data_IF_824872030068
#
_entry.id   IF_824872030068
#
_cell.length_a   1.000
_cell.length_b   1.000
_cell.length_c   1.000
_cell.angle_alpha   90.00
_cell.angle_beta   90.00
_cell.angle_gamma   90.00
#
_symmetry.space_group_name_H-M   'P 1'
#
loop_
_entity.id
_entity.type
_entity.pdbx_description
1 polymer ?
#
# COMPACT_ATOMS: atom_id res chain seq x y z
N UNK A 1 8.96 -17.79 13.13
CA UNK A 1 8.54 -16.06 13.03
C UNK A 1 6.47 -16.12 13.60
N UNK A 2 6.70 -15.58 14.87
CA UNK A 2 5.60 -15.62 15.11
C UNK A 2 4.51 -15.22 14.71
N UNK A 3 3.57 -15.18 14.35
CA UNK A 3 2.16 -14.12 13.36
C UNK A 3 1.75 -12.95 14.62
N UNK A 4 2.12 -13.14 15.81
CA UNK A 4 1.71 -12.11 17.02
C UNK A 4 2.44 -10.51 16.58
N UNK A 5 4.04 -10.63 16.40
CA UNK A 5 4.61 -9.56 15.69
C UNK A 5 4.04 -8.64 14.48
N UNK A 6 3.52 -9.70 13.18
CA UNK A 6 2.94 -8.68 12.11
C UNK A 6 1.46 -8.38 12.99
N UNK A 7 1.17 -9.27 13.59
CA UNK A 7 -0.38 -8.70 14.09
C UNK A 7 0.14 -6.82 14.87
N UNK A 8 1.06 -7.13 15.70
CA UNK A 8 1.53 -5.98 16.41
C UNK A 8 1.74 -4.59 15.20
N UNK A 9 2.57 -4.49 14.44
CA UNK A 9 2.79 -3.77 13.53
C UNK A 9 2.06 -2.99 13.20
N UNK A 10 0.95 -4.08 12.24
CA UNK A 10 -0.57 -3.92 11.75
C UNK A 10 -1.61 -3.04 12.85
N UNK A 11 -1.23 -3.35 13.99
CA UNK A 11 -2.09 -2.62 15.07
C UNK A 11 -1.19 -1.47 15.51
N UNK A 12 -0.41 -0.92 15.80
CA UNK A 12 0.42 -0.07 15.40
C UNK A 12 -0.01 1.04 14.40
N UNK A 13 -0.14 0.24 13.51
CA UNK A 13 -0.70 1.40 12.07
C UNK A 13 -2.01 1.43 12.20
N UNK A 14 -3.21 0.84 12.60
CA UNK A 14 -4.53 1.12 13.10
C UNK A 14 -4.82 1.75 13.76
N UNK A 15 -3.90 1.89 14.83
CA UNK A 15 -4.24 3.26 16.05
C UNK A 15 -3.82 4.51 15.57
N UNK A 16 -2.79 4.44 14.81
CA UNK A 16 -3.02 6.41 14.86
C UNK A 16 -2.78 6.66 13.22
N UNK A 17 -3.60 5.62 11.98
CA UNK A 17 -4.31 5.96 10.72
C UNK A 17 -5.90 6.16 11.08
N UNK A 18 -5.97 7.21 12.24
CA UNK A 18 -7.24 7.10 12.19
C UNK A 18 -8.38 8.10 11.05
N UNK A 19 -7.87 8.20 10.47
CA UNK A 19 -8.48 8.69 9.04
C UNK A 19 -8.55 7.81 8.03
N UNK A 20 -9.30 6.92 7.74
CA UNK A 20 -9.51 5.87 6.64
C UNK A 20 -9.36 6.62 5.45
N UNK A 21 -8.35 7.13 4.82
CA UNK A 21 -8.32 7.58 3.22
C UNK A 21 -8.66 6.52 2.74
N UNK A 22 -9.33 5.17 2.87
CA UNK A 22 -10.17 4.05 2.01
C UNK A 22 -11.60 4.68 1.94
N UNK A 23 -12.15 5.42 2.66
CA UNK A 23 -13.71 5.71 2.72
C UNK A 23 -13.53 7.48 2.22
N UNK A 24 -12.77 7.92 1.92
CA UNK A 24 -12.96 9.66 1.19
C UNK A 24 -12.90 9.94 -0.22
N UNK A 25 -11.94 8.80 -1.09
CA UNK A 25 -11.97 9.52 -2.15
C UNK A 25 -12.99 9.01 -2.89
N UNK A 26 -14.05 7.85 -2.94
CA UNK A 26 -15.07 7.76 -2.73
C UNK A 26 -16.61 8.43 -2.65
N UNK A 27 -16.29 8.89 -1.58
CA UNK A 27 -17.31 9.98 -0.77
C UNK A 27 -17.62 11.12 -1.39
N UNK A 28 -16.23 11.55 -2.14
CA UNK A 28 -16.52 13.06 -2.94
C UNK A 28 -17.38 12.44 -4.20
N UNK A 29 -17.29 11.41 -4.67
CA UNK A 29 -18.34 11.34 -5.90
C UNK A 29 -19.62 11.06 -5.41
N UNK A 30 -19.85 9.88 -4.55
CA UNK A 30 -20.99 9.51 -4.11
C UNK A 30 -21.83 11.10 -3.60
N UNK A 31 -21.56 11.64 -2.62
CA UNK A 31 -21.98 13.46 -2.55
C UNK A 31 -22.41 14.21 -3.84
N UNK A 32 -21.83 13.80 -5.22
CA UNK A 32 -21.84 14.20 -6.33
C UNK A 32 -23.07 13.42 -7.27
N UNK A 33 -22.93 12.29 -6.95
CA UNK A 33 -24.53 11.21 -7.84
C UNK A 33 -25.68 12.42 -8.38
N UNK A 34 -26.14 12.49 -7.50
CA UNK A 34 -27.48 13.08 -7.73
C UNK A 34 -27.20 14.87 -8.31
N UNK A 35 -26.09 15.19 -8.61
CA UNK A 35 -25.55 16.68 -9.57
C UNK A 35 -25.36 15.91 -10.95
N UNK A 36 -25.14 14.70 -11.48
CA UNK A 36 -25.11 13.47 -12.88
C UNK A 36 -25.87 13.04 -13.05
N UNK A 37 -26.71 12.47 -12.70
CA UNK A 37 -27.60 11.43 -12.67
C UNK A 37 -29.02 11.58 -12.44
N UNK A 38 -29.70 10.82 -12.99
CA UNK A 38 -31.61 10.98 -12.96
C UNK A 38 -31.62 10.16 -11.11
N UNK A 39 -32.94 10.46 -10.94
CA UNK A 39 -33.31 9.70 -9.65
C UNK A 39 -33.12 8.16 -9.63
N UNK A 40 -33.41 7.53 -10.65
CA UNK A 40 -33.62 5.96 -11.18
C UNK A 40 -32.06 5.43 -10.80
N UNK A 41 -30.84 5.84 -11.61
CA UNK A 41 -29.45 5.77 -11.51
C UNK A 41 -29.01 6.26 -10.32
N UNK A 42 -29.74 7.11 -9.54
CA UNK A 42 -29.25 7.75 -8.14
C UNK A 42 -29.46 6.85 -7.38
N UNK A 43 -30.83 5.74 -7.55
CA UNK A 43 -31.32 5.01 -6.41
C UNK A 43 -30.38 3.66 -6.44
N UNK A 44 -29.99 3.03 -7.75
CA UNK A 44 -29.71 2.01 -7.90
C UNK A 44 -28.08 2.50 -8.17
N UNK A 45 -27.49 3.36 -8.04
CA UNK A 45 -26.08 3.96 -7.19
C UNK A 45 -25.81 3.37 -5.77
N UNK A 46 -26.75 4.44 -5.26
CA UNK A 46 -26.80 3.82 -4.02
C UNK A 46 -27.59 2.44 -3.22
N UNK A 47 -27.66 1.39 -3.87
CA UNK A 47 -27.64 0.27 -3.43
C UNK A 47 -26.37 -0.55 -4.26
N UNK A 48 -25.71 -0.29 -4.94
CA UNK A 48 -24.79 -0.81 -5.28
C UNK A 48 -23.34 -0.60 -4.41
N UNK A 49 -23.78 0.63 -3.68
CA UNK A 49 -22.93 0.91 -2.86
C UNK A 49 -23.52 0.35 -1.26
N UNK A 50 -24.12 -0.05 -1.27
CA UNK A 50 -24.64 -0.40 0.09
C UNK A 50 -24.16 -2.38 -0.25
N UNK A 51 -24.34 -2.68 -1.12
CA UNK A 51 -24.20 -4.35 -1.76
C UNK A 51 -22.25 -4.34 -1.45
N UNK A 52 -21.20 -3.27 -1.95
CA UNK A 52 -19.97 -3.08 -1.99
C UNK A 52 -19.64 -3.57 -0.25
N UNK A 53 -20.30 -2.78 0.60
CA UNK A 53 -20.05 -2.75 1.91
C UNK A 53 -20.58 -4.03 2.69
N UNK A 54 -21.74 -4.77 1.98
CA UNK A 54 -22.11 -5.94 2.50
C UNK A 54 -21.16 -6.88 2.39
N UNK A 55 -20.90 -7.03 0.50
CA UNK A 55 -19.93 -8.26 0.19
C UNK A 55 -18.52 -7.81 1.08
N UNK A 56 -17.58 -7.18 0.83
CA UNK A 56 -16.94 -6.79 1.91
C UNK A 56 -16.72 -7.35 3.51
N UNK A 57 -18.17 -6.89 4.15
CA UNK A 57 -18.20 -7.21 5.64
C UNK A 57 -18.14 -9.11 5.57
N UNK A 58 -18.99 -9.68 4.63
CA UNK A 58 -19.39 -11.05 4.63
C UNK A 58 -18.25 -11.70 4.50
N UNK A 59 -17.81 -11.08 3.29
CA UNK A 59 -16.17 -12.05 3.17
C UNK A 59 -14.96 -11.64 4.45
N UNK A 60 -14.94 -10.61 4.76
CA UNK A 60 -14.47 -10.49 6.22
C UNK A 60 -14.44 -11.75 7.69
N UNK A 61 -16.15 -11.68 7.34
CA UNK A 61 -16.48 -12.92 8.35
C UNK A 61 -16.36 -14.52 7.80
N UNK A 62 -15.66 -14.30 6.39
CA UNK A 62 -15.49 -15.79 5.95
C UNK A 62 -17.41 -16.16 5.85
N UNK A 63 -17.88 -15.74 5.58
CA UNK A 63 -19.38 -15.95 5.23
C UNK A 63 -19.18 -15.88 3.69
N UNK A 64 -19.03 -16.51 2.96
CA UNK A 64 -18.70 -16.88 1.35
C UNK A 64 -20.45 -17.28 0.68
N UNK A 65 -21.20 -17.58 1.60
CA UNK A 65 -22.06 -17.93 1.31
C UNK A 65 -22.94 -16.67 0.94
N UNK A 66 -23.34 -15.58 2.12
CA UNK A 66 -23.84 -14.42 2.18
C UNK A 66 -23.44 -13.36 1.01
N UNK A 67 -21.89 -13.53 1.00
CA UNK A 67 -21.10 -12.68 -0.03
C UNK A 67 -21.71 -13.19 -1.30
N UNK A 68 -21.70 -14.24 -1.62
CA UNK A 68 -21.66 -14.47 -2.84
C UNK A 68 -23.51 -14.33 -3.38
N UNK A 69 -24.29 -14.60 -2.50
CA UNK A 69 -25.78 -14.20 -3.04
C UNK A 69 -25.93 -12.46 -2.93
N UNK A 70 -25.10 -11.42 -2.34
CA UNK A 70 -24.90 -10.66 -2.40
C UNK A 70 -24.57 -9.92 -4.13
N UNK A 71 -23.18 -10.98 -3.97
CA UNK A 71 -22.47 -10.36 -5.57
C UNK A 71 -23.52 -10.91 -6.48
N UNK A 72 -24.76 -11.56 -6.53
CA UNK A 72 -25.62 -11.80 -8.16
C UNK A 72 -26.42 -11.02 -7.41
N UNK A 73 -27.08 -10.50 -6.36
CA UNK A 73 -27.95 -9.33 -6.56
C UNK A 73 -27.86 -8.00 -7.37
N UNK A 74 -26.13 -7.94 -6.62
CA UNK A 74 -25.69 -6.99 -7.68
C UNK A 74 -25.25 -6.73 -8.35
N UNK A 75 -25.43 -7.60 -9.32
CA UNK A 75 -25.60 -8.02 -10.50
C UNK A 75 -26.73 -7.64 -11.55
N UNK A 76 -27.60 -8.09 -10.82
CA UNK A 76 -28.98 -7.91 -11.40
C UNK A 76 -29.53 -5.86 -11.10
N UNK A 77 -28.44 -5.44 -10.12
CA UNK A 77 -28.53 -4.34 -9.60
C UNK A 77 -28.11 -3.61 -11.06
N UNK A 78 -26.56 -3.93 -11.16
CA UNK A 78 -25.81 -3.23 -11.94
C UNK A 78 -26.60 -3.54 -13.76
N UNK A 79 -27.69 -4.08 -14.03
CA UNK A 79 -28.20 -4.15 -15.15
C UNK A 79 -29.41 -3.03 -15.44
N UNK A 80 -29.65 -2.03 -14.33
CA UNK A 80 -30.75 -1.05 -14.28
C UNK A 80 -29.74 0.41 -14.93
N UNK A 81 -28.54 0.08 -14.42
CA UNK A 81 -27.43 0.93 -14.94
C UNK A 81 -27.18 1.34 -16.16
N UNK A 82 -27.19 2.97 -16.69
CA UNK A 82 -27.18 2.60 -18.12
C UNK A 82 -25.81 3.68 -18.55
N UNK A 83 -24.84 3.63 -19.53
CA UNK A 83 -24.00 4.38 -19.95
C UNK A 83 -22.54 5.01 -18.70
N UNK A 84 -22.51 6.05 -18.44
CA UNK A 84 -21.82 6.68 -17.50
C UNK A 84 -21.75 5.94 -16.06
N UNK A 85 -23.22 6.02 -15.66
CA UNK A 85 -23.51 5.71 -14.33
C UNK A 85 -23.06 3.90 -14.29
N UNK A 86 -23.50 2.93 -15.56
CA UNK A 86 -23.10 1.37 -15.36
C UNK A 86 -21.62 1.33 -15.19
N UNK A 87 -20.64 2.37 -15.51
CA UNK A 87 -19.09 2.00 -15.46
C UNK A 87 -19.00 2.57 -13.91
N UNK A 88 -19.26 3.73 -13.74
CA UNK A 88 -19.56 4.18 -12.20
C UNK A 88 -19.70 2.67 -11.12
N UNK A 89 -21.02 2.24 -11.40
CA UNK A 89 -21.25 0.89 -10.57
C UNK A 89 -20.20 -0.02 -10.71
N UNK A 90 -19.86 -0.36 -11.57
CA UNK A 90 -18.78 -1.17 -11.82
C UNK A 90 -17.39 -0.90 -11.21
N UNK A 91 -17.05 -0.05 -10.97
CA UNK A 91 -16.07 0.81 -10.28
C UNK A 91 -15.99 0.86 -8.91
N UNK A 92 -17.69 0.83 -8.36
CA UNK A 92 -17.78 0.61 -6.74
C UNK A 92 -18.02 -0.91 -6.51
N UNK A 93 -18.70 -1.56 -7.10
CA UNK A 93 -18.58 -2.92 -6.86
C UNK A 93 -17.19 -4.15 -7.27
N UNK A 94 -16.70 -3.88 -8.41
CA UNK A 94 -15.77 -4.57 -8.62
C UNK A 94 -14.27 -5.19 -7.96
N UNK A 95 -14.14 -3.71 -6.92
CA UNK A 95 -13.05 -3.85 -5.56
C UNK A 95 -13.43 -4.83 -4.88
N UNK A 96 -14.89 -5.24 -4.22
CA UNK A 96 -15.51 -6.34 -3.46
C UNK A 96 -15.33 -7.22 -4.01
N UNK A 97 -15.71 -7.28 -5.34
CA UNK A 97 -15.35 -9.09 -5.95
C UNK A 97 -14.03 -9.19 -6.06
N UNK A 98 -13.05 -8.52 -6.31
CA UNK A 98 -12.00 -8.96 -6.48
C UNK A 98 -11.59 -9.37 -4.73
N UNK A 99 -11.98 -8.66 -4.40
CA UNK A 99 -11.53 -8.99 -2.57
C UNK A 99 -12.24 -10.41 -1.97
N UNK A 100 -13.53 -10.53 -2.55
CA UNK A 100 -14.25 -11.96 -2.37
C UNK A 100 -13.26 -13.09 -2.98
N UNK A 101 -12.84 -12.96 -4.30
CA UNK A 101 -12.55 -14.08 -5.18
C UNK A 101 -11.14 -14.43 -4.40
N UNK A 102 -10.30 -13.30 -3.75
CA UNK A 102 -9.56 -13.01 -3.25
C UNK A 102 -9.40 -13.98 -1.86
N UNK A 103 -10.35 -13.82 -1.29
CA UNK A 103 -10.43 -14.70 0.04
C UNK A 103 -10.42 -15.78 -0.33
N UNK A 104 -11.51 -16.42 -1.36
CA UNK A 104 -11.97 -17.89 -1.68
C UNK A 104 -10.66 -18.15 -3.02
N UNK A 105 -9.18 -17.55 -2.55
CA UNK A 105 -8.34 -18.37 -3.52
C UNK A 105 -8.89 -18.51 -5.06
N UNK A 106 -9.43 -17.78 -5.07
CA UNK A 106 -9.89 -17.57 -6.90
C UNK A 106 -8.95 -16.28 -7.55
N UNK A 107 -7.46 -16.74 -7.64
CA UNK A 107 -6.57 -15.41 -7.92
C UNK A 107 -6.88 -14.89 -9.38
N UNK A 108 -7.55 -15.41 -10.02
CA UNK A 108 -7.52 -15.19 -12.03
C UNK A 108 -8.65 -14.47 -11.70
N UNK A 109 -9.97 -14.79 -11.19
CA UNK A 109 -11.26 -13.82 -11.11
C UNK A 109 -11.01 -12.60 -10.39
N UNK A 110 -10.20 -12.87 -9.08
CA UNK A 110 -9.94 -11.58 -8.10
C UNK A 110 -8.84 -10.51 -9.17
N UNK A 111 -7.71 -11.02 -9.68
CA UNK A 111 -7.25 -10.41 -10.84
C UNK A 111 -7.83 -9.63 -11.91
N UNK A 112 -8.94 -10.49 -12.74
CA UNK A 112 -9.26 -9.58 -13.50
C UNK A 112 -10.37 -8.20 -13.18
N UNK A 113 -10.78 -8.35 -11.91
CA UNK A 113 -11.68 -7.47 -11.60
C UNK A 113 -11.27 -6.59 -10.97
N UNK A 114 -10.25 -6.52 -10.32
CA UNK A 114 -8.65 -5.50 -10.38
C UNK A 114 -8.79 -4.96 -11.71
N UNK A 115 -8.57 -5.31 -12.67
CA UNK A 115 -7.63 -5.01 -14.34
C UNK A 115 -8.80 -4.44 -14.76
N UNK A 116 -9.98 -4.84 -14.63
CA UNK A 116 -11.44 -4.19 -15.09
C UNK A 116 -11.38 -2.88 -14.22
N UNK A 117 -11.60 -2.57 -12.99
CA UNK A 117 -11.59 -1.49 -12.27
C UNK A 117 -11.03 -0.28 -12.65
N UNK A 118 -9.57 -0.78 -12.98
CA UNK A 118 -8.33 -0.18 -13.38
C UNK A 118 -8.59 0.70 -14.83
N UNK A 119 -9.26 -0.23 -15.56
CA UNK A 119 -9.70 0.22 -17.14
C UNK A 119 -10.84 1.08 -17.23
N UNK A 120 -11.73 0.79 -15.81
CA UNK A 120 -13.07 1.76 -15.89
C UNK A 120 -12.65 2.95 -15.02
N UNK A 121 -11.72 3.17 -14.22
CA UNK A 121 -11.34 4.94 -13.49
C UNK A 121 -10.88 5.25 -14.70
N UNK A 122 -10.27 4.59 -15.81
CA UNK A 122 -9.51 5.93 -16.96
C UNK A 122 -10.76 6.36 -17.40
N UNK A 123 -11.51 5.88 -18.17
CA UNK A 123 -12.60 5.91 -18.66
C UNK A 123 -13.86 7.07 -18.20
N UNK A 124 -13.56 7.26 -17.01
CA UNK A 124 -14.47 8.22 -16.25
C UNK A 124 -13.15 9.44 -14.98
N UNK A 125 -11.78 9.36 -15.22
CA UNK A 125 -11.18 9.58 -14.91
C UNK A 125 -10.74 11.62 -15.23
N UNK A 126 -11.21 11.62 -16.60
CA UNK A 126 -11.54 13.11 -17.11
C UNK A 126 -12.62 14.00 -15.92
N UNK A 127 -13.68 13.12 -16.02
CA UNK A 127 -14.82 14.09 -15.00
C UNK A 127 -14.62 14.00 -13.49
N UNK A 128 -13.84 12.69 -13.21
CA UNK A 128 -13.88 12.69 -12.08
C UNK A 128 -12.38 12.27 -11.50
N UNK A 129 -11.69 13.06 -10.74
CA UNK A 129 -10.00 12.95 -11.00
C UNK A 129 -9.69 12.41 -10.03
N UNK A 130 -10.44 12.20 -9.28
CA UNK A 130 -10.44 11.55 -7.73
C UNK A 130 -10.32 9.50 -8.08
N UNK A 131 -10.34 9.31 -9.40
CA UNK A 131 -10.66 8.27 -9.90
C UNK A 131 -8.98 7.50 -10.18
N UNK A 132 -8.49 8.76 -10.49
CA UNK A 132 -7.04 8.21 -10.97
C UNK A 132 -5.93 7.82 -9.47
N UNK A 133 -6.26 8.23 -8.36
CA UNK A 133 -6.06 7.50 -6.83
C UNK A 133 -6.60 6.68 -6.48
N UNK A 134 -8.02 5.90 -7.08
CA UNK A 134 -8.35 5.53 -6.71
C UNK A 134 -7.86 4.27 -7.44
N UNK A 135 -7.35 3.92 -9.13
CA UNK A 135 -7.17 3.36 -10.00
C UNK A 135 -5.78 3.02 -9.12
N UNK A 136 -4.64 3.68 -8.61
CA UNK A 136 -3.41 3.22 -8.20
C UNK A 136 -3.58 2.23 -7.23
N UNK A 137 -4.78 2.39 -5.84
CA UNK A 137 -4.94 1.84 -4.89
C UNK A 137 -5.20 0.44 -5.33
N UNK A 138 -5.65 0.26 -6.44
CA UNK A 138 -6.15 -1.06 -7.10
C UNK A 138 -4.84 -1.95 -7.54
N UNK A 139 -4.25 -1.09 -8.41
CA UNK A 139 -2.63 -1.69 -8.32
C UNK A 139 -1.63 -1.87 -7.97
N UNK A 140 -1.82 -1.34 -6.82
CA UNK A 140 -0.94 -1.52 -5.58
C UNK A 140 -1.72 -2.62 -5.03
N UNK A 141 -3.23 -2.91 -4.82
CA UNK A 141 -3.38 -4.36 -4.13
C UNK A 141 -3.21 -5.51 -4.66
N UNK A 142 -2.65 -5.22 -6.63
CA UNK A 142 -2.01 -6.80 -7.17
C UNK A 142 -0.51 -7.43 -6.63
N UNK A 143 -0.10 -6.59 -5.72
CA UNK A 143 0.97 -6.72 -4.78
C UNK A 143 0.55 -8.07 -4.12
N UNK A 144 -0.51 -8.13 -3.61
CA UNK A 144 -0.55 -9.30 -2.48
C UNK A 144 -1.01 -10.30 -3.39
N UNK A 145 -1.88 -10.47 -4.27
CA UNK A 145 -2.82 -11.04 -5.37
C UNK A 145 -0.73 -11.99 -5.91
N UNK A 146 0.12 -11.07 -6.12
CA UNK A 146 1.32 -11.84 -6.58
C UNK A 146 2.16 -12.51 -5.51
N UNK A 147 2.27 -11.79 -4.27
CA UNK A 147 2.96 -12.61 -2.83
C UNK A 147 1.91 -13.50 -3.17
N UNK A 148 0.69 -13.79 -2.50
CA UNK A 148 0.25 -15.37 -2.36
C UNK A 148 0.42 -16.47 -3.31
N UNK A 149 0.27 -15.67 -4.76
CA UNK A 149 0.69 -16.55 -5.95
C UNK A 149 2.40 -17.45 -5.83
N UNK A 150 3.09 -16.57 -4.82
CA UNK A 150 4.68 -16.50 -5.20
C UNK A 150 5.27 -16.20 -5.94
N UNK A 151 4.84 -14.82 -7.28
CA UNK A 151 5.13 -14.51 -8.09
C UNK A 151 6.30 -13.14 -8.13
N UNK A 152 6.87 -13.10 -7.14
CA UNK A 152 7.94 -12.19 -6.44
C UNK A 152 8.55 -11.33 -7.75
N UNK A 153 8.68 -11.83 -8.62
CA UNK A 153 9.42 -10.54 -9.37
C UNK A 153 8.53 -9.57 -9.90
N UNK A 154 6.99 -10.18 -10.09
CA UNK A 154 5.91 -10.03 -10.89
C UNK A 154 5.29 -8.37 -9.38
N UNK A 155 5.81 -9.21 -8.44
CA UNK A 155 5.30 -8.03 -7.33
C UNK A 155 6.28 -6.93 -7.20
N UNK A 156 7.68 -7.40 -7.31
CA UNK A 156 8.74 -6.25 -7.47
C UNK A 156 8.83 -5.41 -8.43
N UNK A 157 8.47 -5.96 -9.56
CA UNK A 157 8.52 -5.26 -10.90
C UNK A 157 7.07 -3.94 -10.57
N UNK A 158 5.90 -4.30 -10.40
CA UNK A 158 4.78 -3.47 -9.34
C UNK A 158 5.35 -2.44 -8.59
N UNK A 159 5.98 -2.99 -7.53
CA UNK A 159 7.07 -2.01 -6.71
C UNK A 159 7.91 -1.35 -7.49
N UNK A 160 8.87 -1.68 -8.06
CA UNK A 160 9.02 -0.90 -8.74
C UNK A 160 8.87 0.47 -9.33
N UNK A 161 7.24 -0.12 -10.35
CA UNK A 161 6.71 0.98 -10.92
C UNK A 161 5.59 2.12 -10.08
N UNK A 162 5.33 1.73 -9.07
CA UNK A 162 4.63 2.78 -8.51
C UNK A 162 5.75 4.00 -7.78
N UNK A 163 6.72 3.12 -6.96
CA UNK A 163 7.89 3.73 -6.69
C UNK A 163 8.61 5.00 -7.75
N UNK A 164 8.65 4.57 -9.26
CA UNK A 164 9.45 5.03 -10.16
C UNK A 164 7.99 6.90 -10.42
N UNK A 165 6.66 5.77 -9.97
CA UNK A 165 5.14 7.21 -10.25
C UNK A 165 5.53 7.78 -9.50
N UNK A 166 5.65 7.42 -7.88
CA UNK A 166 6.03 8.56 -6.83
C UNK A 166 7.02 9.33 -7.35
N UNK A 167 8.12 9.49 -8.21
CA UNK A 167 8.70 10.51 -8.00
C UNK A 167 8.70 11.52 -9.29
N UNK A 168 8.40 10.40 -10.24
CA UNK A 168 7.97 11.24 -11.56
C UNK A 168 6.73 11.70 -12.15
N UNK A 169 5.73 11.43 -11.10
CA UNK A 169 4.25 11.55 -11.33
C UNK A 169 3.44 11.19 -12.78
N UNK A 170 4.48 10.21 -13.75
CA UNK A 170 4.12 9.04 -14.71
C UNK A 170 4.05 8.12 -14.59
N UNK A 171 2.56 7.30 -13.81
CA UNK A 171 2.52 5.94 -14.23
C UNK A 171 2.76 5.25 -15.44
N UNK A 172 3.19 4.12 -15.59
CA UNK A 172 3.39 3.74 -16.53
C UNK A 172 2.17 3.05 -17.47
N UNK A 173 2.20 3.17 -18.48
CA UNK A 173 1.62 3.22 -19.97
C UNK A 173 0.78 1.71 -19.74
N UNK A 174 1.35 0.47 -19.45
CA UNK A 174 0.43 -0.13 -19.15
C UNK A 174 -0.49 -0.46 -18.10
N UNK A 175 -0.44 0.28 -17.35
CA UNK A 175 -1.31 0.49 -16.35
C UNK A 175 -2.59 1.25 -16.70
N UNK A 176 -2.40 2.19 -18.02
CA UNK A 176 -3.46 2.80 -18.95
C UNK A 176 -3.11 4.03 -19.35
N UNK A 177 -3.78 5.05 -19.42
CA UNK A 177 -3.69 6.59 -19.41
C UNK A 177 -3.45 7.55 -18.09
N UNK A 178 -2.14 8.10 -18.15
CA UNK A 178 -1.02 9.06 -17.52
C UNK A 178 -1.49 10.39 -18.28
N UNK A 179 -2.05 11.66 -17.63
CA UNK A 179 -2.09 12.57 -18.09
C UNK A 179 -1.15 13.46 -17.06
N UNK A 180 -0.39 14.29 -17.30
CA UNK A 180 0.58 15.38 -16.48
C UNK A 180 -0.19 16.55 -15.66
N UNK A 181 -1.30 16.72 -16.17
CA UNK A 181 -2.62 17.81 -16.14
C UNK A 181 -3.32 17.11 -15.02
N UNK A 182 -3.47 15.91 -14.63
CA UNK A 182 -4.53 15.60 -13.46
C UNK A 182 -3.72 16.06 -12.37
N UNK A 183 -2.67 16.12 -12.43
CA UNK A 183 -1.92 16.92 -11.09
C UNK A 183 -1.42 17.80 -10.59
N UNK A 184 -2.29 18.88 -11.82
CA UNK A 184 -2.61 20.46 -11.60
C UNK A 184 -3.24 21.04 -10.17
N UNK A 185 -2.12 20.95 -9.01
CA UNK A 185 -2.91 21.49 -7.47
C UNK A 185 -2.04 21.05 -6.48
N UNK A 186 -1.97 21.39 -5.08
CA UNK A 186 -1.45 21.07 -4.20
C UNK A 186 -2.21 19.37 -3.45
N UNK A 187 -3.56 19.84 -3.53
CA UNK A 187 -3.92 18.59 -2.98
C UNK A 187 -4.02 17.16 -3.38
N UNK A 188 -3.72 17.38 -4.74
CA UNK A 188 -3.90 15.89 -5.49
C UNK A 188 -2.24 15.46 -5.20
N UNK A 189 -1.50 15.98 -5.07
CA UNK A 189 0.11 15.82 -4.54
C UNK A 189 0.06 15.37 -3.31
N UNK A 190 -1.03 15.85 -2.32
CA UNK A 190 -0.72 15.47 -0.79
C UNK A 190 -1.50 14.37 -0.73
N UNK A 191 -2.71 13.54 -1.28
CA UNK A 191 -3.07 12.73 -1.26
C UNK A 191 -2.61 11.19 -2.43
N UNK A 192 -1.74 11.84 -3.62
CA UNK A 192 -1.03 10.65 -4.11
C UNK A 192 0.35 10.22 -3.20
N UNK A 193 0.75 11.79 -2.71
CA UNK A 193 2.00 11.18 -1.43
C UNK A 193 1.18 10.25 -0.31
N UNK A 194 -0.17 10.16 0.04
CA UNK A 194 -0.56 9.41 1.26
C UNK A 194 -0.72 8.46 0.75
N UNK A 195 -0.93 8.21 -0.43
CA UNK A 195 -0.83 6.42 -1.27
C UNK A 195 0.38 5.88 -0.92
N UNK A 196 1.37 6.98 -1.81
CA UNK A 196 2.61 6.41 -1.44
C UNK A 196 3.16 5.69 -0.36
N UNK A 197 2.76 6.68 1.22
CA UNK A 197 3.49 6.85 2.00
C UNK A 197 2.88 5.29 2.51
N UNK A 198 1.08 4.53 2.46
CA UNK A 198 0.52 3.67 2.53
C UNK A 198 1.61 2.09 1.92
N UNK A 199 1.71 2.69 0.91
CA UNK A 199 2.76 1.79 -0.11
C UNK A 199 3.77 1.51 0.47
N UNK A 200 4.54 2.48 0.66
CA UNK A 200 6.12 1.89 1.04
C UNK A 200 6.41 1.21 2.21
N UNK A 201 5.00 1.34 3.06
CA UNK A 201 5.22 0.83 4.42
C UNK A 201 4.70 -0.85 4.24
N UNK A 202 4.06 -0.93 3.08
CA UNK A 202 3.28 -2.94 2.55
C UNK A 202 4.37 -3.10 2.01
N UNK A 203 5.13 -2.39 0.64
CA UNK A 203 6.77 -2.86 0.46
C UNK A 203 7.65 -3.10 1.42
N UNK A 204 8.05 -2.47 2.18
CA UNK A 204 8.98 -2.66 3.24
C UNK A 204 8.69 -3.94 3.85
N UNK A 205 7.30 -3.94 4.40
CA UNK A 205 6.49 -5.14 5.47
C UNK A 205 7.04 -6.68 4.56
N UNK A 206 6.43 -6.21 2.72
CA UNK A 206 6.90 -7.18 2.28
C UNK A 206 8.33 -8.28 2.16
N UNK A 207 9.38 -6.65 1.66
CA UNK A 207 10.81 -6.83 1.49
C UNK A 207 10.99 -7.79 2.87
N UNK A 208 10.74 -7.83 4.11
CA UNK A 208 11.01 -8.68 5.11
C UNK A 208 10.06 -9.82 5.16
N UNK A 209 9.32 -9.89 4.50
CA UNK A 209 8.69 -11.05 4.80
C UNK A 209 9.29 -12.01 3.58
N UNK A 210 9.94 -11.51 2.34
CA UNK A 210 9.96 -11.94 1.15
C UNK A 210 10.93 -11.38 0.66
N UNK A 211 12.21 -11.67 1.52
CA UNK A 211 13.80 -11.21 0.50
C UNK A 211 13.86 -11.84 -1.27
N UNK A 212 13.32 -12.68 -1.78
CA UNK A 212 13.14 -12.47 -3.13
C UNK A 212 12.70 -11.21 -3.75
N UNK A 213 11.78 -10.84 -3.22
CA UNK A 213 10.90 -9.44 -3.85
C UNK A 213 11.88 -8.25 -3.94
N UNK A 214 12.91 -8.05 -2.91
CA UNK A 214 14.04 -7.48 -2.66
C UNK A 214 15.09 -7.29 -3.62
N UNK A 215 15.58 -8.80 -3.83
CA UNK A 215 16.61 -9.28 -4.67
C UNK A 215 16.16 -9.10 -6.02
N UNK A 216 14.57 -8.93 -6.47
CA UNK A 216 14.22 -8.71 -7.87
C UNK A 216 14.43 -6.84 -7.95
N UNK A 217 13.61 -6.63 -6.99
CA UNK A 217 13.67 -4.42 -6.96
C UNK A 217 15.12 -3.79 -7.33
N UNK A 218 15.98 -4.44 -6.70
CA UNK A 218 17.50 -3.76 -6.43
C UNK A 218 17.95 -4.36 -7.90
N UNK A 219 17.49 -5.35 -8.59
CA UNK A 219 18.21 -5.69 -9.71
C UNK A 219 17.56 -5.26 -10.42
N UNK A 220 15.98 -4.65 -10.95
CA UNK A 220 15.45 -3.42 -11.77
C UNK A 220 16.46 -2.27 -12.22
N UNK A 221 16.35 -1.74 -13.16
CA UNK A 221 17.49 -1.06 -14.10
C UNK A 221 17.06 0.43 -13.98
N UNK A 222 16.07 0.42 -13.97
CA UNK A 222 15.18 1.89 -13.53
C UNK A 222 15.74 2.05 -11.83
N UNK A 223 15.39 1.56 -11.10
CA UNK A 223 15.58 1.75 -9.59
C UNK A 223 17.20 1.60 -9.23
N UNK A 224 17.98 0.60 -9.94
CA UNK A 224 18.83 1.15 -9.79
C UNK A 224 19.66 2.73 -10.05
N UNK A 225 19.23 3.04 -11.26
CA UNK A 225 19.15 4.33 -11.38
C UNK A 225 19.13 5.46 -10.63
N UNK A 226 17.81 5.25 -9.75
CA UNK A 226 17.19 6.20 -9.21
C UNK A 226 17.96 5.93 -7.51
N UNK A 227 18.60 4.87 -7.80
CA UNK A 227 19.27 4.57 -6.35
C UNK A 227 20.46 5.27 -5.75
N UNK A 228 20.96 5.26 -7.44
CA UNK A 228 22.45 6.14 -7.37
C UNK A 228 22.23 7.16 -7.84
N UNK A 229 21.05 8.07 -7.80
CA UNK A 229 21.12 9.56 -7.85
C UNK A 229 21.76 10.04 -6.77
N UNK A 230 22.29 11.01 -6.85
CA UNK A 230 23.29 12.09 -5.56
C UNK A 230 21.96 12.88 -4.79
N UNK A 231 21.15 13.31 -5.71
CA UNK A 231 20.69 14.56 -5.00
C UNK A 231 18.95 14.24 -5.46
N UNK A 232 18.16 13.17 -3.99
CA UNK A 232 16.55 12.77 -4.10
C UNK A 232 16.58 14.20 -3.72
N UNK A 233 15.11 14.54 -4.90
CA UNK A 233 14.15 15.40 -4.64
C UNK A 233 13.48 15.94 -3.42
N UNK A 234 13.29 14.26 -3.14
CA UNK A 234 12.19 14.13 -2.09
C UNK A 234 12.76 13.54 -0.73
N UNK A 235 11.84 14.12 0.77
CA UNK A 235 12.93 13.40 1.95
C UNK A 235 12.51 11.77 2.48
N UNK A 236 11.62 11.25 1.55
CA UNK A 236 11.13 10.38 1.16
C UNK A 236 11.78 9.43 0.64
N UNK A 237 12.40 9.46 -0.32
CA UNK A 237 13.15 9.28 -1.82
C UNK A 237 14.93 8.96 -0.82
N UNK A 238 15.45 10.08 0.01
CA UNK A 238 16.54 10.35 0.44
C UNK A 238 16.38 9.26 1.63
N UNK A 239 15.19 9.18 2.43
CA UNK A 239 15.49 7.85 3.43
C UNK A 239 15.38 6.45 2.90
N UNK A 240 14.65 6.59 1.76
CA UNK A 240 14.68 4.94 0.79
C UNK A 240 16.09 4.49 0.59
N UNK A 241 16.44 5.49 -0.07
CA UNK A 241 17.98 5.49 -0.62
C UNK A 241 18.99 5.40 0.55
N UNK A 242 18.76 5.55 1.56
CA UNK A 242 20.18 5.89 2.96
C UNK A 242 19.83 4.18 3.51
N UNK A 243 17.95 4.28 3.76
CA UNK A 243 17.68 2.87 4.20
C UNK A 243 18.08 1.61 3.42
N UNK A 244 18.19 2.05 2.04
CA UNK A 244 18.54 0.66 1.19
C UNK A 244 19.94 0.64 1.38
N UNK A 245 21.06 1.57 1.62
CA UNK A 245 22.31 1.63 1.72
C UNK A 245 22.90 1.02 2.99
N UNK A 246 22.17 1.15 4.62
CA UNK A 246 22.22 0.46 5.55
C UNK A 246 21.64 -1.48 5.13
N UNK A 247 20.67 -1.41 4.51
CA UNK A 247 20.20 -2.67 4.18
C UNK A 247 21.48 -3.36 3.66
N UNK A 248 21.91 -3.04 2.61
CA UNK A 248 23.19 -3.41 1.38
C UNK A 248 24.17 -3.82 2.50
N UNK A 249 24.47 -3.39 3.56
CA UNK A 249 25.95 -3.14 4.62
C UNK A 249 25.65 -4.24 5.28
N UNK A 250 24.37 -4.41 6.07
CA UNK A 250 23.87 -5.84 6.43
C UNK A 250 24.08 -6.99 5.82
N UNK A 251 23.43 -7.21 4.53
CA UNK A 251 23.55 -8.30 3.60
C UNK A 251 25.22 -8.59 3.68
N UNK A 252 25.81 -7.80 3.50
CA UNK A 252 27.44 -7.81 3.00
C UNK A 252 28.12 -8.27 4.45
N UNK A 253 27.51 -8.21 5.83
CA UNK A 253 27.71 -8.01 7.04
C UNK A 253 29.34 -7.46 7.80
N UNK A 254 28.71 -6.31 6.89
CA UNK A 254 29.18 -4.52 7.30
C UNK A 254 28.19 -3.92 8.15
N UNK A 255 28.70 -3.16 9.37
CA UNK A 255 27.69 -2.38 10.09
C UNK A 255 28.13 -1.11 9.88
N UNK A 256 27.41 0.04 10.05
CA UNK A 256 28.42 0.67 10.17
C UNK A 256 27.34 1.86 11.14
N UNK A 257 27.59 2.18 12.37
CA UNK A 257 26.70 2.23 12.91
C UNK A 257 26.90 4.32 13.46
N UNK A 258 27.14 4.73 12.37
CA UNK A 258 27.40 6.58 12.32
C UNK A 258 26.49 6.75 11.33
N UNK A 259 26.31 5.26 10.45
CA UNK A 259 25.20 5.59 8.86
C UNK A 259 23.71 5.27 9.68
N UNK A 260 23.38 4.36 10.85
CA UNK A 260 22.48 4.22 11.52
C UNK A 260 21.80 4.96 12.19
N UNK A 261 22.88 5.97 13.19
CA UNK A 261 23.00 6.66 14.00
C UNK A 261 22.39 8.00 13.23
N UNK A 262 22.91 8.46 11.93
CA UNK A 262 22.25 9.36 11.38
C UNK A 262 21.19 9.47 10.56
N UNK A 263 20.71 8.27 10.24
CA UNK A 263 19.60 7.89 10.10
C UNK A 263 18.75 8.45 10.70
N UNK A 264 18.34 7.75 12.35
CA UNK A 264 17.92 7.69 13.33
C UNK A 264 17.45 9.39 13.57
N UNK A 265 18.38 10.01 13.64
CA UNK A 265 18.77 11.65 13.96
C UNK A 265 17.77 12.19 12.83
N UNK A 266 18.56 11.86 11.40
CA UNK A 266 17.64 12.96 10.39
C UNK A 266 16.11 12.16 10.22
N UNK A 267 15.54 11.09 10.27
CA UNK A 267 14.26 10.64 9.72
C UNK A 267 13.31 10.48 11.48
N UNK A 268 13.25 11.41 11.62
CA UNK A 268 12.52 11.05 13.22
C UNK A 268 10.87 11.35 13.59
N UNK A 269 10.93 11.67 12.15
CA UNK A 269 8.67 11.90 11.99
C UNK A 269 8.57 10.33 12.19
N UNK A 270 7.18 9.89 12.39
CA UNK A 270 6.96 8.52 12.28
C UNK A 270 7.04 7.79 11.55
N UNK A 271 6.46 8.86 10.26
CA UNK A 271 6.39 7.80 8.86
C UNK A 271 7.53 7.26 9.05
N UNK A 272 8.70 7.25 9.02
CA UNK A 272 10.33 6.23 9.03
C UNK A 272 10.02 5.05 10.31
N UNK A 273 9.52 5.01 11.18
CA UNK A 273 9.79 4.39 12.18
C UNK A 273 9.52 2.94 11.38
N UNK A 274 9.27 2.20 10.52
CA UNK A 274 9.36 0.92 9.95
C UNK A 274 10.65 0.76 9.54
N UNK A 275 11.04 2.13 8.86
CA UNK A 275 13.00 1.56 8.38
C UNK A 275 13.27 1.09 9.45
N UNK A 276 13.44 2.30 10.65
CA UNK A 276 13.77 1.92 11.60
C UNK A 276 13.81 0.96 12.58
N UNK A 277 12.85 0.47 13.07
CA UNK A 277 12.53 -1.14 13.24
C UNK A 277 13.38 -2.17 12.34
N UNK A 278 12.94 -2.31 11.24
CA UNK A 278 13.65 -2.74 9.96
C UNK A 278 15.25 -2.62 10.68
N UNK A 279 15.97 -1.52 10.49
CA UNK A 279 17.52 -1.38 10.96
C UNK A 279 17.69 -2.19 12.12
N UNK A 280 16.72 -2.07 13.01
CA UNK A 280 17.10 -2.58 14.34
C UNK A 280 17.20 -4.38 14.39
N UNK A 281 16.15 -4.80 13.83
CA UNK A 281 16.01 -6.02 13.74
C UNK A 281 17.74 -6.51 13.17
N UNK A 282 18.02 -6.11 12.25
CA UNK A 282 19.28 -6.51 11.03
C UNK A 282 20.09 -6.24 11.83
N UNK A 283 20.43 -5.75 12.81
CA UNK A 283 21.40 -4.77 13.35
C UNK A 283 21.66 -6.59 14.73
N UNK A 284 20.54 -6.16 15.33
CA UNK A 284 19.92 -7.49 16.27
C UNK A 284 20.69 -8.61 15.51
N UNK A 285 20.40 -9.12 14.58
CA UNK A 285 20.47 -10.48 13.78
C UNK A 285 21.86 -10.74 13.41
N UNK A 286 22.72 -9.64 13.40
CA UNK A 286 24.02 -10.03 13.09
C UNK A 286 24.88 -9.82 14.23
N UNK A 287 24.77 -8.63 15.24
CA UNK A 287 24.92 -8.63 16.78
C UNK A 287 24.75 -9.74 17.56
N UNK A 288 25.17 -10.97 17.37
CA UNK A 288 25.41 -11.67 18.53
C UNK A 288 26.47 -11.20 19.78
N UNK A 289 26.71 -10.05 20.21
CA UNK A 289 27.40 -9.14 20.85
C UNK A 289 26.37 -8.40 22.14
N UNK A 290 26.75 -8.71 23.27
CA UNK A 290 25.73 -8.27 24.09
C UNK A 290 25.97 -6.16 24.53
N UNK A 291 27.78 -5.56 24.21
CA UNK A 291 27.55 -4.52 23.81
C UNK A 291 26.91 -3.85 22.96
N UNK A 292 26.87 -4.60 21.81
CA UNK A 292 25.93 -3.75 20.48
C UNK A 292 25.04 -3.88 21.20
N UNK A 293 23.86 -4.64 21.99
CA UNK A 293 22.67 -4.49 22.41
C UNK A 293 22.40 -3.39 23.32
N UNK A 294 23.44 -2.91 24.10
CA UNK A 294 23.23 -1.72 24.99
C UNK A 294 22.97 -0.13 23.98
N UNK A 295 24.03 -0.48 23.56
CA UNK A 295 24.25 0.54 22.53
C UNK A 295 22.89 0.70 21.24
N UNK A 296 21.91 -0.02 20.83
CA UNK A 296 21.56 0.07 20.46
C UNK A 296 19.60 0.62 21.31
N UNK A 297 20.08 -0.14 22.37
CA UNK A 297 18.54 0.05 23.31
C UNK A 297 18.57 1.77 23.63
N UNK A 298 20.02 2.46 24.02
CA UNK A 298 20.27 3.72 24.19
C UNK A 298 19.79 4.56 23.13
N UNK A 299 20.02 4.26 21.93
CA UNK A 299 19.49 4.84 20.92
C UNK A 299 18.15 5.35 20.63
N UNK A 300 17.78 3.39 20.54
CA UNK A 300 16.26 3.43 20.93
C UNK A 300 15.09 4.35 21.44
N UNK A 301 15.93 3.74 23.11
CA UNK A 301 14.19 4.55 23.98
C UNK A 301 14.62 6.13 23.83
N UNK A 302 15.88 6.74 23.62
CA UNK A 302 16.00 7.88 23.06
C UNK A 302 14.73 8.79 21.97
N UNK A 303 14.64 8.33 20.95
CA UNK A 303 14.35 8.80 19.45
C UNK A 303 13.16 7.74 18.96
N UNK A 304 12.70 6.83 19.16
CA UNK A 304 11.15 6.71 18.89
C UNK A 304 9.84 7.14 19.23
N UNK A 305 9.28 7.89 18.73
CA UNK A 305 7.74 8.37 19.14
C UNK A 305 6.37 6.68 19.53
N UNK A 306 7.56 5.64 19.95
CA UNK A 306 6.40 5.12 20.67
C UNK A 306 5.50 5.40 22.39
N UNK A 307 4.69 5.13 22.43
CA UNK A 307 4.07 5.17 23.77
C UNK A 307 4.89 4.66 24.97
N UNK A 308 4.99 3.06 24.33
CA UNK A 308 5.94 2.28 25.39
C UNK A 308 6.98 1.75 24.32
N UNK A 309 8.40 2.37 23.94
CA UNK A 309 9.60 1.50 23.39
C UNK A 309 10.30 0.57 23.80
N UNK A 310 10.30 0.43 25.21
CA UNK A 310 10.86 -0.90 25.87
C UNK A 310 9.76 -2.06 25.56
N UNK A 311 8.88 -2.01 25.94
CA UNK A 311 7.73 -2.96 25.63
C UNK A 311 7.68 -3.47 23.87
N UNK A 312 7.66 -2.99 22.93
CA UNK A 312 8.03 -3.04 21.59
C UNK A 312 9.49 -3.63 21.32
N UNK A 313 10.44 -2.85 21.38
CA UNK A 313 11.49 -3.93 21.60
C UNK A 313 12.11 -5.14 22.26
N UNK A 314 11.50 -5.18 23.46
CA UNK A 314 11.63 -6.26 24.15
C UNK A 314 11.41 -7.92 24.01
N UNK A 315 9.23 -7.48 22.99
CA UNK A 315 9.10 -8.39 22.74
C UNK A 315 8.85 -8.56 21.82
N UNK A 316 9.53 -7.80 20.40
CA UNK A 316 9.68 -7.64 18.77
C UNK A 316 10.93 -8.00 18.61
N UNK A 317 12.16 -7.58 19.21
CA UNK A 317 13.42 -7.36 19.02
C UNK A 317 14.12 -8.75 19.66
N UNK A 318 13.82 -8.79 21.10
CA UNK A 318 14.57 -9.36 21.73
C UNK A 318 13.79 -10.61 22.07
N UNK A 319 12.93 -11.40 21.66
CA UNK A 319 11.67 -12.25 22.14
C UNK A 319 12.07 -13.51 21.03
N UNK A 320 13.07 -13.58 20.56
CA UNK A 320 13.73 -14.49 19.87
C UNK A 320 15.12 -14.78 19.74
N UNK A 321 15.39 -14.96 21.18
CA UNK A 321 16.70 -15.76 21.67
C UNK A 321 16.34 -16.73 22.19
#
# INVERSE_FOLDING_TARGET
>A
MSDEFLKELQNIKKAKFKNSLTDEPMLSIIEKIDKHYDEEQCSSLRDIIKAQKLIILYSKASDFEQALEIIEVSKTILSFLKNESLILGKIFLYPSFAYYYKKTKNYSLSKRYINHTVKFDDLLSAKFRVLHIHKIHHVINLHQLHLEKKEYKKCAELFADIFVYSNDLILPSKYGKSGSSLFRGQLAKNELLTIVDNFSSSYFMCIWKYPEVERYFLKNKKIKEILRASNAKSKRLQALIEFNTVQTLFIQKQVNFNLILNFFKTYTHYYFDIYKLLILKNLHSISKKQTTKNEILSIIEKKLNFKEPGVIIDKIIFSQA
#
